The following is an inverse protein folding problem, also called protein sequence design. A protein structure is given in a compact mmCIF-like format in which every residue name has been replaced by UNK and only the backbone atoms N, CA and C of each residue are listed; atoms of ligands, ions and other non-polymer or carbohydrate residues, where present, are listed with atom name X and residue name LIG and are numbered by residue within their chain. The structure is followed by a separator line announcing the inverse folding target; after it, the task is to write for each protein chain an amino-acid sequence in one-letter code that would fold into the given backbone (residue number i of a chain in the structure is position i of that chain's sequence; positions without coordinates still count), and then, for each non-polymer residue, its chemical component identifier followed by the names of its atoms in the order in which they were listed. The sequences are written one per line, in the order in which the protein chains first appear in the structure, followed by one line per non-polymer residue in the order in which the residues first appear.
data_IF_729814668550
#
_entry.id   IF_729814668550
#
_cell.length_a   1.000
_cell.length_b   1.000
_cell.length_c   1.000
_cell.angle_alpha   90.00
_cell.angle_beta   90.00
_cell.angle_gamma   90.00
#
_symmetry.space_group_name_H-M   'P 1'
#
loop_
_entity.id
_entity.type
_entity.pdbx_description
1 polymer ?
#
# COMPACT_ATOMS: atom_id res chain seq x y z
N UNK A 1 45.58 22.39 -53.76
CA UNK A 1 45.85 22.29 -52.32
C UNK A 1 45.56 23.48 -51.27
N UNK A 2 44.88 24.03 -51.10
CA UNK A 2 44.08 24.67 -50.31
C UNK A 2 44.41 24.38 -48.66
N UNK A 3 45.32 25.34 -48.40
CA UNK A 3 46.04 24.96 -47.00
C UNK A 3 44.86 25.39 -45.89
N UNK A 4 44.73 24.00 -45.20
CA UNK A 4 44.03 24.37 -44.00
C UNK A 4 44.83 25.06 -43.00
N UNK A 5 43.53 26.41 -42.91
CA UNK A 5 43.63 27.64 -41.76
C UNK A 5 43.77 26.30 -40.29
N UNK A 6 44.90 26.16 -39.78
CA UNK A 6 45.13 26.00 -38.44
C UNK A 6 44.89 27.04 -37.75
N UNK A 7 43.38 27.37 -36.80
CA UNK A 7 43.18 28.32 -36.09
C UNK A 7 43.58 28.16 -34.54
N UNK A 8 44.51 29.11 -34.40
CA UNK A 8 45.07 29.26 -33.04
C UNK A 8 43.93 29.66 -31.88
N UNK A 9 43.46 28.40 -31.10
CA UNK A 9 42.41 29.11 -30.35
C UNK A 9 42.70 29.54 -29.12
N UNK A 10 42.24 31.37 -28.97
CA UNK A 10 42.88 31.88 -27.49
C UNK A 10 42.59 31.55 -26.34
N UNK A 11 43.31 31.10 -25.40
CA UNK A 11 42.77 30.67 -23.79
C UNK A 11 41.69 31.30 -23.42
N UNK A 12 41.71 32.91 -23.94
CA UNK A 12 40.19 33.16 -23.00
C UNK A 12 38.83 32.51 -24.05
N UNK A 13 39.00 31.92 -24.91
CA UNK A 13 38.08 31.13 -26.11
C UNK A 13 37.71 29.90 -25.53
N UNK A 14 38.97 29.27 -24.72
CA UNK A 14 38.87 27.62 -24.59
C UNK A 14 38.22 28.14 -23.50
N UNK A 15 38.54 29.18 -22.74
CA UNK A 15 37.66 28.94 -21.12
C UNK A 15 36.01 29.45 -21.26
N UNK A 16 36.18 30.58 -22.26
CA UNK A 16 34.46 30.87 -22.40
C UNK A 16 33.61 29.17 -23.00
N UNK A 17 34.02 28.45 -23.84
CA UNK A 17 33.72 27.28 -24.16
C UNK A 17 33.43 26.62 -23.04
N UNK A 18 34.29 26.16 -22.22
CA UNK A 18 34.21 25.37 -21.42
C UNK A 18 33.58 25.80 -20.26
N UNK A 19 33.13 27.23 -20.01
CA UNK A 19 32.25 27.85 -19.09
C UNK A 19 30.75 27.31 -19.50
N UNK A 20 30.25 27.26 -20.60
CA UNK A 20 29.08 27.42 -21.41
C UNK A 20 28.82 26.05 -21.13
N UNK A 21 29.56 24.95 -21.72
CA UNK A 21 29.59 23.48 -21.89
C UNK A 21 29.45 23.04 -20.14
N UNK A 22 29.85 23.63 -19.28
CA UNK A 22 29.39 23.46 -17.87
C UNK A 22 28.12 23.66 -17.59
N UNK A 23 27.62 24.93 -18.43
CA UNK A 23 26.10 25.72 -17.85
C UNK A 23 25.55 24.89 -18.63
N UNK A 24 25.84 24.03 -19.57
CA UNK A 24 24.76 23.36 -20.42
C UNK A 24 24.59 22.13 -19.87
N UNK A 25 25.73 21.61 -19.24
CA UNK A 25 25.80 20.07 -18.24
C UNK A 25 24.83 20.22 -17.34
N UNK A 26 25.08 21.41 -16.42
CA UNK A 26 24.75 21.73 -15.03
C UNK A 26 22.96 21.47 -14.99
N UNK A 27 22.60 22.88 -16.31
CA UNK A 27 21.43 23.03 -16.96
C UNK A 27 20.31 21.79 -17.27
N UNK A 28 21.03 20.64 -17.51
CA UNK A 28 20.66 19.56 -17.97
C UNK A 28 20.88 18.17 -16.89
N UNK A 29 21.45 18.11 -16.65
CA UNK A 29 21.72 17.36 -15.69
C UNK A 29 21.50 17.28 -14.20
N UNK A 30 20.97 18.41 -13.69
CA UNK A 30 20.48 19.26 -12.52
C UNK A 30 19.27 18.61 -12.70
N UNK A 31 17.91 18.79 -12.95
CA UNK A 31 17.01 18.57 -13.57
C UNK A 31 16.64 17.14 -13.77
N UNK A 32 17.52 16.48 -14.34
CA UNK A 32 17.09 15.27 -15.10
C UNK A 32 17.16 14.20 -13.76
N UNK A 33 18.41 14.98 -13.02
CA UNK A 33 18.93 13.84 -11.53
C UNK A 33 17.96 13.76 -10.72
N UNK A 34 17.27 15.31 -10.41
CA UNK A 34 16.09 15.69 -9.54
C UNK A 34 14.64 14.81 -10.18
N UNK A 35 14.11 14.89 -10.98
CA UNK A 35 13.25 13.62 -11.96
C UNK A 35 13.63 12.14 -11.57
N UNK A 36 14.67 11.99 -11.82
CA UNK A 36 14.89 10.14 -11.20
C UNK A 36 14.82 10.11 -10.29
N UNK A 37 15.56 11.03 -9.45
CA UNK A 37 15.02 10.93 -7.54
C UNK A 37 13.94 10.89 -7.11
N UNK A 38 12.90 11.96 -7.61
CA UNK A 38 11.43 11.37 -7.68
C UNK A 38 10.75 10.79 -8.27
N UNK A 39 10.95 9.98 -9.52
CA UNK A 39 10.41 9.08 -10.08
C UNK A 39 10.61 7.65 -9.06
N UNK A 40 11.90 7.34 -8.86
CA UNK A 40 12.19 6.36 -7.49
C UNK A 40 11.52 5.98 -6.44
N UNK A 41 11.33 7.42 -5.82
CA UNK A 41 10.55 7.43 -4.75
C UNK A 41 9.08 7.75 -4.82
N UNK A 42 8.75 7.77 -5.92
CA UNK A 42 7.35 7.75 -6.53
C UNK A 42 7.26 5.73 -6.65
N UNK A 43 7.95 5.56 -7.21
CA UNK A 43 7.18 4.00 -7.86
C UNK A 43 7.85 2.66 -6.56
N UNK A 44 8.45 3.79 -5.33
CA UNK A 44 8.85 2.92 -4.41
C UNK A 44 7.84 3.33 -3.32
N UNK A 45 6.77 4.33 -3.66
CA UNK A 45 5.40 4.27 -2.67
C UNK A 45 4.45 3.79 -3.24
N UNK A 46 4.66 3.49 -4.56
CA UNK A 46 3.69 2.87 -5.37
C UNK A 46 3.28 0.97 -4.84
N UNK A 47 4.79 0.92 -4.82
CA UNK A 47 5.24 -0.16 -4.50
C UNK A 47 4.32 -0.80 -3.10
N UNK A 48 5.28 -0.23 -2.15
CA UNK A 48 4.16 -0.41 -0.56
C UNK A 48 3.29 -0.19 -0.72
N UNK A 49 2.59 0.59 -1.80
CA UNK A 49 0.97 0.81 -1.36
C UNK A 49 0.17 -0.22 -1.79
N UNK A 50 0.59 -0.85 -3.16
CA UNK A 50 0.23 -2.08 -3.57
C UNK A 50 0.29 -3.43 -2.97
N UNK A 51 1.55 -3.63 -2.48
CA UNK A 51 2.08 -4.33 -1.06
C UNK A 51 1.07 -4.48 0.08
N UNK A 52 0.37 -3.10 0.43
CA UNK A 52 -0.59 -3.23 1.49
C UNK A 52 -2.00 -3.04 1.20
N UNK A 53 -2.31 -2.66 -0.29
CA UNK A 53 -3.52 -3.29 -0.58
C UNK A 53 -4.26 -4.55 -0.67
N UNK A 54 -2.83 -5.38 -1.14
CA UNK A 54 -3.18 -6.99 -1.50
C UNK A 54 -3.28 -7.62 0.07
N UNK A 55 -2.78 -7.22 1.34
CA UNK A 55 -2.61 -7.63 2.87
C UNK A 55 -4.19 -7.04 3.08
N UNK A 56 -4.39 -5.89 2.96
CA UNK A 56 -6.00 -5.79 3.15
C UNK A 56 -6.93 -6.33 2.11
N UNK A 57 -6.55 -6.95 1.24
CA UNK A 57 -7.83 -7.47 0.79
C UNK A 57 -7.86 -8.95 1.08
N UNK A 58 -6.68 -9.61 1.60
CA UNK A 58 -6.32 -10.70 1.99
C UNK A 58 -7.26 -10.57 3.42
N UNK A 59 -6.74 -10.07 4.03
CA UNK A 59 -7.70 -9.56 5.49
C UNK A 59 -8.80 -9.79 5.41
N UNK A 60 -10.00 -9.06 4.31
CA UNK A 60 -11.08 -9.03 4.40
C UNK A 60 -11.48 -10.39 3.94
N UNK A 61 -11.02 -11.10 2.82
CA UNK A 61 -11.40 -12.83 2.61
C UNK A 61 -11.08 -13.68 3.77
N UNK A 62 -9.87 -13.61 4.59
CA UNK A 62 -10.00 -13.96 6.01
C UNK A 62 -10.77 -14.18 6.95
N UNK A 63 -11.32 -12.43 6.98
CA UNK A 63 -12.83 -12.24 8.05
C UNK A 63 -13.70 -13.17 7.12
N UNK A 64 -14.23 -13.35 5.61
CA UNK A 64 -15.41 -13.21 5.38
C UNK A 64 -15.48 -15.15 5.05
N UNK A 65 -14.41 -15.64 5.18
CA UNK A 65 -14.33 -17.14 5.55
C UNK A 65 -14.62 -17.77 7.30
N UNK A 66 -15.27 -17.04 8.17
CA UNK A 66 -15.45 -16.96 9.44
C UNK A 66 -17.08 -17.35 9.25
N UNK A 67 -17.94 -17.86 9.80
CA UNK A 67 -18.93 -18.22 10.34
C UNK A 67 -19.60 -17.36 10.95
N UNK A 68 -20.52 -17.06 10.59
CA UNK A 68 -21.57 -15.68 10.81
C UNK A 68 -21.49 -15.30 12.34
N UNK A 69 -21.59 -16.83 13.24
CA UNK A 69 -22.05 -16.54 14.78
C UNK A 69 -20.16 -15.90 14.96
N UNK A 70 -19.61 -16.07 14.71
CA UNK A 70 -17.77 -15.33 14.71
C UNK A 70 -17.59 -13.77 14.31
N UNK A 71 -18.29 -13.73 12.86
CA UNK A 71 -18.83 -12.26 12.58
C UNK A 71 -19.72 -11.62 13.41
N UNK A 72 -20.19 -12.09 14.02
CA UNK A 72 -21.38 -11.04 15.02
C UNK A 72 -20.29 -10.71 16.25
N UNK A 73 -19.71 -11.63 16.59
CA UNK A 73 -18.99 -11.52 17.89
C UNK A 73 -17.55 -10.56 17.33
N UNK A 74 -16.96 -10.40 16.47
CA UNK A 74 -16.33 -9.41 16.28
C UNK A 74 -16.59 -7.94 15.55
N UNK A 75 -17.95 -7.70 15.74
CA UNK A 75 -18.54 -6.57 15.21
C UNK A 75 -18.22 -5.30 15.75
N UNK A 76 -17.07 -4.67 16.27
CA UNK A 76 -16.70 -3.96 16.74
C UNK A 76 -15.16 -3.40 15.97
N UNK A 77 -14.85 -1.91 16.16
CA UNK A 77 -13.59 -1.22 15.74
C UNK A 77 -12.41 -1.90 16.91
N UNK A 78 -11.38 -2.16 15.72
CA UNK A 78 -9.93 -2.82 16.13
C UNK A 78 -8.80 -2.11 15.75
N UNK A 79 -7.99 -2.01 16.22
CA UNK A 79 -6.42 -1.23 16.02
C UNK A 79 -5.36 -2.45 16.07
N UNK A 80 -4.84 -2.77 14.71
CA UNK A 80 -3.99 -3.86 14.62
C UNK A 80 -2.69 -3.31 13.93
N UNK A 81 -1.67 -3.33 15.27
CA UNK A 81 -0.61 -3.07 15.29
C UNK A 81 0.37 -3.90 14.11
N UNK A 82 0.23 -5.25 14.54
CA UNK A 82 1.12 -6.12 13.77
C UNK A 82 0.07 -7.26 13.07
N UNK A 83 0.75 -7.75 11.91
CA UNK A 83 0.07 -9.26 11.51
C UNK A 83 -0.50 -10.02 12.57
N UNK A 84 0.23 -10.68 13.38
CA UNK A 84 0.48 -11.37 14.82
C UNK A 84 -0.95 -11.25 15.34
N UNK A 85 -1.36 -9.69 16.14
CA UNK A 85 -2.40 -9.37 16.65
C UNK A 85 -4.06 -9.38 15.46
N UNK A 86 -3.79 -9.09 14.29
CA UNK A 86 -4.83 -9.81 13.50
C UNK A 86 -5.17 -11.38 13.65
N UNK A 87 -4.43 -12.20 13.31
CA UNK A 87 -4.33 -13.36 13.65
C UNK A 87 -4.89 -14.29 14.77
N UNK A 88 -4.58 -13.70 16.41
CA UNK A 88 -5.19 -13.83 17.32
C UNK A 88 -6.23 -13.26 17.47
N UNK A 89 -6.49 -12.32 17.41
CA UNK A 89 -7.94 -11.10 17.52
C UNK A 89 -9.09 -12.17 16.52
N UNK A 90 -8.89 -12.30 15.47
CA UNK A 90 -10.13 -13.09 14.94
C UNK A 90 -9.30 -14.65 15.26
N UNK A 91 -9.31 -15.34 15.43
CA UNK A 91 -8.84 -16.85 15.76
C UNK A 91 -8.50 -17.40 14.48
N UNK A 92 -7.45 -17.22 13.78
CA UNK A 92 -7.13 -17.30 12.80
C UNK A 92 -6.22 -17.99 12.43
N UNK A 93 -6.45 -19.87 12.15
CA UNK A 93 -5.94 -21.24 12.21
C UNK A 93 -4.21 -20.59 11.49
N UNK A 94 -3.52 -21.53 12.02
CA UNK A 94 -2.13 -21.51 10.99
C UNK A 94 -2.12 -21.39 9.66
N UNK A 95 -2.65 -22.54 9.56
CA UNK A 95 -2.79 -22.84 8.05
C UNK A 95 -3.64 -21.84 6.76
N UNK A 96 -3.86 -20.45 7.62
CA UNK A 96 -4.59 -19.65 6.96
C UNK A 96 -4.30 -18.44 7.29
N UNK A 97 -2.69 -18.33 7.58
CA UNK A 97 -1.75 -17.32 8.06
C UNK A 97 -0.96 -17.31 6.78
N UNK A 98 -1.69 -16.10 5.78
CA UNK A 98 -1.12 -15.55 4.53
C UNK A 98 -1.02 -14.28 4.47
N UNK A 99 -0.69 -13.60 5.03
CA UNK A 99 -0.43 -12.02 5.32
C UNK A 99 0.96 -12.05 5.65
N UNK A 100 1.52 -10.83 4.80
CA UNK A 100 2.88 -10.35 4.57
C UNK A 100 2.87 -9.56 5.95
N UNK A 101 4.03 -9.49 6.54
CA UNK A 101 4.38 -8.31 7.97
C UNK A 101 3.97 -7.15 7.68
N UNK A 102 3.18 -6.40 7.94
CA UNK A 102 3.19 -4.90 8.02
C UNK A 102 4.67 -4.18 8.19
N UNK A 103 5.11 -3.59 7.11
CA UNK A 103 6.30 -3.26 7.20
C UNK A 103 6.07 -2.05 7.51
N UNK A 104 6.79 -1.98 8.25
CA UNK A 104 7.40 -0.75 9.80
C UNK A 104 8.21 0.24 8.73
N UNK A 105 7.45 1.37 8.53
CA UNK A 105 7.84 2.52 7.59
C UNK A 105 8.80 3.39 8.87
N UNK A 106 10.09 3.33 7.84
CA UNK A 106 11.13 4.31 9.08
C UNK A 106 10.63 5.61 8.37
N UNK A 107 10.26 6.55 9.74
CA UNK A 107 10.17 8.04 8.82
C UNK A 107 11.66 8.73 8.78
N UNK A 108 11.70 9.82 7.84
CA UNK A 108 12.87 10.37 7.30
C UNK A 108 13.76 10.88 8.70
N UNK A 109 13.66 10.60 9.43
CA UNK A 109 14.34 10.88 10.80
C UNK A 109 14.61 9.50 11.90
N UNK A 110 14.39 8.30 11.30
CA UNK A 110 14.76 6.71 11.75
C UNK A 110 14.13 6.06 12.71
N UNK A 111 12.88 7.07 13.14
CA UNK A 111 12.01 6.43 14.06
C UNK A 111 11.02 5.40 13.15
N UNK A 112 10.78 4.57 13.66
CA UNK A 112 9.60 3.37 13.09
C UNK A 112 8.20 4.28 13.66
N UNK A 113 7.66 3.96 12.32
CA UNK A 113 6.50 4.60 12.30
C UNK A 113 5.65 3.02 12.38
N UNK A 114 5.10 2.49 13.53
CA UNK A 114 4.31 1.07 13.29
C UNK A 114 2.87 1.88 12.38
N UNK A 115 2.88 0.99 11.22
CA UNK A 115 1.70 0.98 10.12
C UNK A 115 0.29 0.20 10.66
N UNK A 116 -0.50 1.31 11.79
CA UNK A 116 -1.42 0.73 12.69
C UNK A 116 -2.13 0.96 11.06
N UNK A 117 -3.41 -0.15 11.74
CA UNK A 117 -4.38 -1.06 10.68
C UNK A 117 -5.54 -0.85 11.38
N UNK A 118 -6.65 0.03 10.93
CA UNK A 118 -8.20 -0.05 11.65
C UNK A 118 -9.08 -0.78 10.64
N UNK A 119 -9.52 -2.02 11.42
CA UNK A 119 -10.85 -2.78 11.15
C UNK A 119 -11.52 -2.43 12.14
N UNK A 120 -12.82 -1.98 11.02
CA UNK A 120 -14.36 -1.68 11.43
C UNK A 120 -15.12 -2.85 11.20
N UNK A 121 -15.49 -4.01 11.68
CA UNK A 121 -16.90 -5.10 11.35
C UNK A 121 -18.19 -4.12 11.90
N UNK A 122 -19.04 -3.47 10.97
CA UNK A 122 -20.47 -3.55 11.69
C UNK A 122 -21.60 -4.27 10.77
N UNK A 123 -22.59 -4.05 11.63
CA UNK A 123 -23.65 -4.74 10.84
C UNK A 123 -24.38 -3.56 10.36
N UNK A 124 -25.13 -4.11 9.33
CA UNK A 124 -25.90 -3.23 8.23
C UNK A 124 -27.58 -3.17 8.78
N UNK A 125 -28.61 -2.41 7.96
CA UNK A 125 -29.77 -2.98 8.19
C UNK A 125 -30.01 -4.20 7.09
N UNK A 126 -29.31 -3.94 6.19
CA UNK A 126 -29.62 -5.38 5.15
C UNK A 126 -29.36 -6.64 6.09
N UNK A 127 -30.98 -7.72 5.90
CA UNK A 127 -30.62 -8.83 6.17
C UNK A 127 -30.85 -10.06 5.04
N UNK A 128 -31.50 -11.04 5.78
CA UNK A 128 -31.49 -12.02 4.90
C UNK A 128 -32.87 -12.96 5.89
N UNK A 129 -33.55 -14.08 5.63
CA UNK A 129 -34.40 -14.47 6.08
C UNK A 129 -33.43 -15.90 6.02
N UNK A 130 -33.49 -16.74 7.17
CA UNK A 130 -33.01 -17.91 6.85
C UNK A 130 -34.15 -19.33 6.95
N UNK A 131 -34.28 -20.34 6.67
CA UNK A 131 -35.36 -21.18 6.56
C UNK A 131 -36.03 -21.75 7.57
N UNK A 132 -36.00 -20.99 9.17
CA UNK A 132 -36.57 -20.80 10.08
C UNK A 132 -36.77 -19.49 10.75
N UNK A 133 -36.48 -18.64 9.95
CA UNK A 133 -37.77 -17.47 9.84
C UNK A 133 -36.55 -16.23 10.33
N UNK A 134 -35.23 -16.59 10.69
CA UNK A 134 -34.31 -15.51 11.45
C UNK A 134 -33.90 -14.72 10.68
N UNK A 135 -33.88 -13.24 11.37
CA UNK A 135 -32.69 -12.72 10.35
C UNK A 135 -31.42 -12.78 10.21
N UNK A 136 -30.74 -13.25 9.58
CA UNK A 136 -29.25 -13.31 9.42
C UNK A 136 -28.64 -11.93 8.46
N UNK A 137 -27.87 -10.96 9.62
CA UNK A 137 -27.81 -9.81 8.93
C UNK A 137 -26.35 -9.31 7.79
N UNK A 138 -26.25 -8.49 6.80
CA UNK A 138 -24.91 -8.64 6.24
C UNK A 138 -24.49 -7.61 7.03
N UNK A 139 -22.70 -7.65 7.16
CA UNK A 139 -22.16 -6.88 7.87
C UNK A 139 -21.32 -6.20 6.48
N UNK A 140 -20.76 -4.85 7.53
CA UNK A 140 -19.63 -4.07 6.12
C UNK A 140 -18.66 -4.43 7.05
N UNK A 141 -17.49 -4.32 6.32
CA UNK A 141 -16.01 -4.43 7.01
C UNK A 141 -15.21 -3.60 6.40
N UNK A 142 -14.55 -2.26 7.17
CA UNK A 142 -13.94 -1.44 6.40
C UNK A 142 -12.94 -1.87 7.12
N UNK A 143 -11.29 -1.82 6.37
CA UNK A 143 -10.19 -1.88 6.44
C UNK A 143 -9.38 -0.84 6.05
N UNK A 144 -8.73 0.01 6.70
CA UNK A 144 -8.43 1.31 6.18
C UNK A 144 -9.49 2.38 5.76
N UNK A 145 -9.21 2.18 4.24
CA UNK A 145 -10.29 2.82 3.37
C UNK A 145 -10.78 1.85 2.78
N UNK A 146 -10.43 1.02 3.06
CA UNK A 146 -10.72 -0.41 1.85
C UNK A 146 -12.03 -0.36 2.57
N UNK A 147 -13.31 -0.87 1.72
CA UNK A 147 -15.03 -1.25 2.40
C UNK A 147 -14.77 -2.71 1.59
N UNK A 148 -16.13 -3.30 2.26
CA UNK A 148 -15.93 -4.76 1.53
C UNK A 148 -17.49 -4.70 2.20
N UNK A 149 -18.15 -6.43 2.41
CA UNK A 149 -19.52 -7.06 3.02
C UNK A 149 -19.19 -8.28 3.05
N UNK A 150 -19.46 -8.88 3.94
CA UNK A 150 -19.84 -9.77 4.39
C UNK A 150 -21.44 -10.57 4.39
N UNK A 151 -21.64 -11.50 3.26
CA UNK A 151 -22.96 -11.92 3.48
C UNK A 151 -23.05 -13.26 4.08
N UNK A 152 -24.34 -13.77 4.93
CA UNK A 152 -24.53 -14.38 5.42
C UNK A 152 -24.70 -15.68 4.76
N UNK A 153 -23.77 -17.17 5.03
CA UNK A 153 -23.94 -18.19 4.06
C UNK A 153 -25.59 -18.66 4.27
N UNK A 154 -25.67 -19.26 3.15
CA UNK A 154 -27.44 -20.29 3.07
C UNK A 154 -27.43 -21.62 2.87
N UNK A 155 -26.33 -22.15 2.73
CA UNK A 155 -26.05 -23.12 2.53
C UNK A 155 -25.31 -23.93 3.32
N UNK A 156 -25.11 -23.64 4.82
CA UNK A 156 -25.05 -24.18 5.89
C UNK A 156 -25.54 -25.62 6.22
N UNK A 157 -26.36 -26.34 5.40
CA UNK A 157 -27.04 -27.48 5.93
C UNK A 157 -26.47 -28.45 4.58
N UNK A 158 -26.04 -28.54 3.82
CA UNK A 158 -25.78 -29.62 2.43
C UNK A 158 -24.68 -30.55 3.05
#
# INVERSE_FOLDING_TARGET
MKAGEKMEKNRGETLIESLISMFFVTVAIIPISNLFLKTFQTDVKVDDLNKKNVNIENMIEIIKAKKYEEILNFSEKYEILKVDDFYDRFAIEKKYQVLKNLEQRQDKNGKIQENKMNVEIKRTDGYFINEYGNKKYVFEINIDKVKDYYFPDFDEQS
#
